data_IF_708601727548
#
_entry.id   IF_708601727548
#
_cell.length_a   1.000
_cell.length_b   1.000
_cell.length_c   1.000
_cell.angle_alpha   90.00
_cell.angle_beta   90.00
_cell.angle_gamma   90.00
#
_symmetry.space_group_name_H-M   'P 1'
#
loop_
_entity.id
_entity.type
_entity.pdbx_description
1 polymer ?
#
# COMPACT_ATOMS: atom_id res chain seq x y z
N UNK A 1 1.62 14.34 22.79
CA UNK A 1 1.85 12.99 23.01
C UNK A 1 0.75 12.41 22.33
N UNK A 2 -0.01 12.42 20.54
CA UNK A 2 -0.72 11.56 19.89
C UNK A 2 -0.32 10.28 20.58
N UNK A 3 -2.17 9.86 21.26
CA UNK A 3 -2.10 8.74 21.50
C UNK A 3 -2.17 6.96 20.32
N UNK A 4 -1.53 6.42 20.43
CA UNK A 4 -1.51 5.39 19.24
C UNK A 4 -3.34 5.34 18.59
N UNK A 5 -3.56 5.04 17.27
CA UNK A 5 -4.56 4.83 16.93
C UNK A 5 -5.34 3.88 17.83
N UNK A 6 -6.67 4.18 17.88
CA UNK A 6 -7.89 3.18 18.19
C UNK A 6 -8.68 2.40 17.23
N UNK A 7 -8.63 3.02 16.18
CA UNK A 7 -9.37 3.02 15.06
C UNK A 7 -9.06 2.53 13.40
N UNK A 8 -9.58 1.76 12.74
CA UNK A 8 -9.04 1.59 11.60
C UNK A 8 -8.95 3.24 10.72
N UNK A 9 -10.32 4.00 11.38
CA UNK A 9 -10.41 5.60 10.70
C UNK A 9 -9.25 6.14 11.25
N UNK A 10 -9.08 6.16 12.30
CA UNK A 10 -7.61 6.78 12.68
C UNK A 10 -6.53 6.64 12.08
N UNK A 11 -6.45 5.41 11.72
CA UNK A 11 -4.81 5.49 11.03
C UNK A 11 -5.37 5.81 9.32
N UNK A 12 -6.11 6.18 9.06
CA UNK A 12 -6.59 6.60 7.59
C UNK A 12 -6.52 7.88 7.42
N UNK A 13 -6.75 8.61 8.85
CA UNK A 13 -6.96 10.37 9.19
C UNK A 13 -5.27 11.19 9.13
N UNK A 14 -4.49 9.97 10.03
CA UNK A 14 -2.87 10.05 10.15
C UNK A 14 -2.08 10.17 8.70
N UNK A 15 -2.76 10.03 8.05
CA UNK A 15 -2.27 10.36 6.53
C UNK A 15 -2.61 11.28 5.18
N UNK A 16 -3.54 11.87 5.83
CA UNK A 16 -3.94 12.84 4.90
C UNK A 16 -3.39 14.25 5.00
N UNK A 17 -2.53 14.84 4.34
CA UNK A 17 -1.63 16.13 4.62
C UNK A 17 -2.39 17.20 4.97
N UNK A 18 -2.41 17.46 6.16
CA UNK A 18 -2.94 18.89 6.88
C UNK A 18 -2.94 19.93 5.41
N UNK A 19 -3.95 20.86 4.56
CA UNK A 19 -3.25 22.16 4.03
C UNK A 19 -2.51 22.83 4.35
N UNK A 20 -2.28 23.04 5.93
CA UNK A 20 -1.55 24.23 6.45
C UNK A 20 -0.21 23.53 6.66
N UNK A 21 0.39 22.31 6.05
CA UNK A 21 1.63 21.44 6.50
C UNK A 21 2.60 21.89 5.75
N UNK A 22 2.15 21.97 4.45
CA UNK A 22 3.08 22.28 2.92
C UNK A 22 4.12 23.03 3.52
N UNK A 23 4.77 23.75 4.42
CA UNK A 23 5.56 24.23 4.51
C UNK A 23 6.80 24.15 5.87
N UNK A 24 6.75 23.41 6.51
CA UNK A 24 7.74 22.52 7.58
C UNK A 24 7.80 21.42 6.94
N UNK A 25 9.39 21.52 7.38
CA UNK A 25 10.54 20.03 7.30
C UNK A 25 10.73 19.50 8.46
N UNK A 26 9.69 18.93 9.09
CA UNK A 26 9.82 18.72 10.35
C UNK A 26 8.98 17.28 9.97
N UNK A 27 9.91 16.48 10.52
CA UNK A 27 8.84 15.14 11.11
C UNK A 27 7.99 14.90 11.46
N UNK A 28 7.26 14.11 10.49
CA UNK A 28 5.26 14.13 10.19
C UNK A 28 5.22 13.56 11.73
N UNK A 29 4.01 14.11 12.71
CA UNK A 29 3.42 13.35 13.47
C UNK A 29 2.91 12.24 13.25
N UNK A 30 2.54 11.86 11.88
CA UNK A 30 2.36 10.44 11.36
C UNK A 30 2.48 9.28 11.67
N UNK A 31 4.65 9.33 11.57
CA UNK A 31 5.29 8.38 12.15
C UNK A 31 5.55 8.02 13.14
N UNK A 32 4.81 8.70 14.29
CA UNK A 32 5.06 8.43 15.80
C UNK A 32 3.79 7.04 16.12
N UNK A 33 2.87 7.07 15.41
CA UNK A 33 2.40 5.56 15.54
C UNK A 33 2.80 4.20 14.83
N UNK A 34 3.54 4.56 13.66
CA UNK A 34 4.32 3.38 13.09
C UNK A 34 5.41 3.10 13.50
N UNK A 35 6.32 4.01 14.09
CA UNK A 35 7.72 4.16 15.15
C UNK A 35 7.18 3.10 16.24
N UNK A 36 5.95 3.13 16.85
CA UNK A 36 5.42 2.24 17.92
C UNK A 36 5.34 0.66 17.60
N UNK A 37 5.34 0.36 16.46
CA UNK A 37 5.07 -0.76 15.63
C UNK A 37 6.95 -1.32 15.10
N UNK A 38 7.52 -0.80 15.54
CA UNK A 38 8.68 -0.34 15.21
C UNK A 38 9.32 -2.00 15.28
N UNK A 39 9.52 -2.51 16.47
CA UNK A 39 9.44 -3.80 17.02
C UNK A 39 8.59 -5.14 16.47
N UNK A 40 7.46 -4.77 16.19
CA UNK A 40 6.86 -5.96 15.52
C UNK A 40 6.90 -6.18 14.09
N UNK A 41 7.61 -5.13 13.64
CA UNK A 41 8.25 -5.05 11.93
C UNK A 41 9.67 -5.85 11.93
N UNK A 42 10.07 -5.28 12.92
CA UNK A 42 11.60 -6.10 12.97
C UNK A 42 11.57 -7.42 13.56
N UNK A 43 10.95 -7.96 14.78
CA UNK A 43 10.41 -9.37 14.87
C UNK A 43 10.02 -10.05 13.44
N UNK A 44 9.67 -9.91 12.69
CA UNK A 44 9.34 -10.30 11.20
C UNK A 44 10.33 -10.20 10.19
N UNK A 45 11.39 -9.46 10.46
CA UNK A 45 12.47 -9.37 9.83
C UNK A 45 12.31 -8.10 8.97
N UNK A 46 11.55 -7.25 8.78
CA UNK A 46 11.87 -5.79 8.37
C UNK A 46 12.26 -4.72 9.53
N UNK A 47 12.63 -3.64 8.46
CA UNK A 47 13.33 -2.44 9.30
C UNK A 47 12.34 -1.53 8.73
N UNK A 48 11.67 -0.56 9.47
CA UNK A 48 10.83 0.12 9.37
C UNK A 48 11.61 1.71 9.50
N UNK A 49 11.56 2.04 8.29
CA UNK A 49 12.00 3.14 7.85
C UNK A 49 11.32 4.47 7.09
N UNK A 50 11.54 5.68 7.72
CA UNK A 50 11.27 6.89 7.94
C UNK A 50 11.64 7.57 6.49
N UNK A 51 11.51 6.81 4.86
CA UNK A 51 12.15 8.33 4.20
C UNK A 51 11.27 9.02 3.71
N UNK A 52 12.03 10.26 4.42
CA UNK A 52 11.74 11.67 3.90
C UNK A 52 11.27 12.58 2.64
N UNK A 53 10.78 11.18 2.20
CA UNK A 53 10.78 12.02 0.48
C UNK A 53 9.30 11.18 -0.39
N UNK A 54 8.55 10.78 0.16
CA UNK A 54 7.76 10.13 -0.31
C UNK A 54 6.58 10.42 0.01
N UNK A 55 5.46 10.91 -0.81
CA UNK A 55 3.79 10.36 -0.74
C UNK A 55 3.16 9.00 -0.66
N UNK A 56 3.13 8.45 0.59
CA UNK A 56 2.06 7.19 0.55
C UNK A 56 0.81 7.32 0.86
N UNK A 57 -0.31 6.39 0.08
CA UNK A 57 -1.37 6.69 0.57
C UNK A 57 -1.50 6.26 1.60
N UNK A 58 -3.18 6.94 1.99
CA UNK A 58 -3.26 7.22 3.70
C UNK A 58 -3.18 5.98 4.42
N UNK A 59 -2.34 5.69 5.29
CA UNK A 59 -2.45 4.38 6.77
C UNK A 59 -1.43 3.19 5.95
N UNK A 60 -0.58 3.67 5.16
CA UNK A 60 0.58 3.18 4.71
C UNK A 60 1.59 3.98 4.94
N UNK A 61 2.93 2.50 4.89
CA UNK A 61 4.71 3.08 5.24
C UNK A 61 5.52 2.68 4.20
N UNK A 62 6.59 2.45 4.54
CA UNK A 62 7.44 2.00 3.46
C UNK A 62 8.18 1.33 4.55
N UNK A 63 8.57 0.13 4.86
CA UNK A 63 9.71 -1.04 5.37
C UNK A 63 10.67 -1.52 4.32
N UNK A 64 11.97 -1.74 4.74
CA UNK A 64 13.08 -2.29 3.93
C UNK A 64 13.44 -3.90 4.53
N UNK A 65 13.29 -4.96 3.49
CA UNK A 65 13.13 -5.98 3.68
C UNK A 65 14.70 -6.34 3.68
N UNK A 66 14.81 -6.99 4.57
CA UNK A 66 16.89 -7.53 4.99
C UNK A 66 17.51 -7.93 4.02
N UNK A 67 16.73 -8.77 2.93
CA UNK A 67 17.32 -9.64 2.07
C UNK A 67 17.80 -9.53 0.83
N UNK A 68 16.72 -8.23 0.51
CA UNK A 68 16.77 -7.76 -0.74
C UNK A 68 17.21 -6.17 -1.04
N UNK A 69 16.93 -5.47 -0.10
CA UNK A 69 17.53 -4.49 0.12
C UNK A 69 16.13 -3.31 -0.46
N UNK A 70 15.35 -3.66 -1.88
CA UNK A 70 13.99 -3.34 -2.21
C UNK A 70 12.67 -2.74 -0.86
N UNK A 71 12.66 -1.58 -0.94
CA UNK A 71 12.04 -1.27 -0.35
C UNK A 71 10.35 -2.09 -0.73
N UNK A 72 9.65 -2.06 0.77
CA UNK A 72 8.19 -2.35 0.28
C UNK A 72 6.85 -1.58 1.32
N UNK A 73 6.10 -1.55 0.68
CA UNK A 73 4.29 -0.73 1.68
C UNK A 73 4.00 -1.76 2.32
N UNK A 74 4.15 -1.22 3.85
CA UNK A 74 3.01 -1.89 4.55
C UNK A 74 1.81 -0.53 4.83
N UNK A 75 0.43 -1.61 4.61
CA UNK A 75 -1.10 -0.76 5.29
C UNK A 75 -1.60 -1.24 5.88
N UNK A 76 -2.14 -0.75 7.10
CA UNK A 76 -3.02 -1.07 7.74
C UNK A 76 -4.24 -1.18 7.38
N UNK A 77 -4.90 -2.69 7.13
CA UNK A 77 -5.73 -3.36 6.49
C UNK A 77 -7.62 -3.08 7.45
N UNK A 78 -6.77 -3.66 8.06
CA UNK A 78 -8.23 -4.07 8.84
C UNK A 78 -7.78 -4.36 10.94
N UNK A 79 -8.47 -3.80 11.77
CA UNK A 79 -8.49 -3.81 12.81
C UNK A 79 -9.68 -4.64 13.91
N UNK A 80 -10.04 -5.87 12.94
CA UNK A 80 -11.12 -6.91 13.28
C UNK A 80 -12.48 -6.36 13.67
N UNK A 81 -12.99 -5.22 13.67
CA UNK A 81 -14.30 -4.72 14.01
C UNK A 81 -14.76 -3.92 12.72
N UNK A 82 -13.82 -3.02 12.02
CA UNK A 82 -14.65 -2.36 10.63
C UNK A 82 -14.74 -3.06 9.55
N UNK A 83 -16.46 -3.04 9.60
CA UNK A 83 -16.47 -3.73 8.63
C UNK A 83 -15.73 -3.73 7.06
N UNK A 84 -15.36 -2.18 7.02
CA UNK A 84 -14.77 -2.07 5.72
C UNK A 84 -13.36 -2.35 5.58
N UNK A 85 -12.76 -2.68 6.88
CA UNK A 85 -11.50 -3.17 6.95
C UNK A 85 -11.55 -4.76 6.63
N UNK A 86 -12.63 -5.48 7.45
CA UNK A 86 -12.64 -6.95 7.02
C UNK A 86 -12.66 -7.14 5.56
N UNK A 87 -14.17 -6.04 5.10
CA UNK A 87 -14.11 -6.03 3.10
C UNK A 87 -12.79 -5.98 2.57
N UNK A 88 -12.23 -5.09 2.73
CA UNK A 88 -10.68 -5.13 2.30
C UNK A 88 -9.80 -6.12 2.49
N UNK A 89 -9.70 -6.79 3.74
CA UNK A 89 -9.07 -7.84 4.20
C UNK A 89 -9.39 -8.92 3.23
N UNK A 90 -11.04 -9.37 2.79
CA UNK A 90 -11.36 -10.83 2.37
C UNK A 90 -11.23 -10.38 1.20
N UNK A 91 -11.10 -8.97 0.50
CA UNK A 91 -11.11 -9.29 -0.94
C UNK A 91 -9.55 -9.38 -1.35
N UNK A 92 -8.61 -8.78 -0.61
CA UNK A 92 -7.24 -8.88 -0.74
C UNK A 92 -6.52 -10.57 -0.66
N UNK A 93 -7.34 -11.51 0.60
CA UNK A 93 -7.31 -12.76 0.56
C UNK A 93 -8.02 -13.49 -0.76
N UNK A 94 -9.24 -13.40 -1.23
CA UNK A 94 -9.91 -13.56 -2.48
C UNK A 94 -8.84 -13.33 -3.42
N UNK A 95 -8.59 -12.40 -3.65
CA UNK A 95 -7.81 -12.09 -5.07
C UNK A 95 -5.82 -12.21 -5.02
N UNK A 96 -5.38 -13.26 -3.80
CA UNK A 96 -4.15 -13.54 -3.27
C UNK A 96 -3.78 -14.88 -3.40
N UNK A 97 -5.39 -15.63 -3.80
CA UNK A 97 -5.89 -16.85 -3.47
C UNK A 97 -6.21 -17.25 -4.62
N UNK A 98 -5.65 -18.94 -5.08
CA UNK A 98 -5.66 -19.95 -6.51
C UNK A 98 -7.04 -20.09 -6.70
N UNK A 99 -7.55 -19.84 -8.05
CA UNK A 99 -6.80 -19.95 -9.18
C UNK A 99 -6.73 -17.78 -9.54
N UNK A 100 -6.89 -16.96 -8.92
CA UNK A 100 -6.79 -15.73 -8.62
C UNK A 100 -5.42 -15.47 -9.00
N UNK A 101 -4.78 -15.43 -7.85
CA UNK A 101 -3.55 -15.20 -7.97
C UNK A 101 -2.43 -15.85 -9.50
N UNK A 102 -2.88 -16.43 -9.57
CA UNK A 102 -1.48 -16.81 -10.59
C UNK A 102 -2.61 -16.84 -12.49
N UNK A 103 -3.64 -16.25 -11.99
CA UNK A 103 -4.46 -15.94 -13.72
C UNK A 103 -3.42 -15.22 -14.48
N UNK A 104 -3.56 -15.58 -15.65
CA UNK A 104 -2.61 -14.76 -16.43
C UNK A 104 -2.79 -13.36 -16.84
N UNK A 105 -4.16 -12.99 -16.97
CA UNK A 105 -5.08 -11.70 -16.21
C UNK A 105 -4.79 -10.71 -15.16
N UNK A 106 -4.66 -11.42 -14.08
CA UNK A 106 -4.50 -11.06 -12.91
C UNK A 106 -3.13 -9.89 -12.95
N UNK A 107 -4.25 -8.68 -13.27
CA UNK A 107 -2.80 -7.23 -12.80
C UNK A 107 -3.09 -6.96 -11.52
N UNK A 108 -3.91 -7.58 -10.50
CA UNK A 108 -3.64 -7.29 -9.12
C UNK A 108 -1.73 -7.15 -8.47
N UNK A 109 -1.78 -5.96 -7.58
CA UNK A 109 -0.34 -5.75 -6.99
C UNK A 109 -0.84 -6.76 -5.80
N UNK A 110 -0.10 -7.63 -6.17
CA UNK A 110 -0.10 -9.01 -4.77
C UNK A 110 0.56 -8.20 -3.65
N UNK A 111 -0.61 -9.39 -2.75
CA UNK A 111 0.18 -8.81 -1.33
C UNK A 111 1.47 -9.83 -1.59
N UNK A 112 2.25 -9.89 -0.55
CA UNK A 112 3.61 -10.42 -0.06
C UNK A 112 3.75 -11.20 0.87
N UNK A 113 3.00 -10.37 1.80
CA UNK A 113 2.72 -10.74 3.33
C UNK A 113 1.63 -10.47 4.46
N UNK A 114 0.95 -11.05 5.13
CA UNK A 114 0.00 -10.31 6.20
C UNK A 114 0.58 -10.41 7.29
N UNK A 115 1.44 -9.22 7.91
CA UNK A 115 1.79 -9.04 9.73
C UNK A 115 0.20 -8.70 10.78
N UNK A 116 0.19 -9.75 11.75
CA UNK A 116 -0.85 -9.59 12.33
C UNK A 116 -0.06 -9.31 13.99
N UNK A 117 -1.02 -8.11 14.69
CA UNK A 117 -0.38 -7.49 15.77
C UNK A 117 -1.66 -6.91 16.76
N UNK A 118 -1.47 -7.46 17.73
CA UNK A 118 -3.38 -8.10 17.90
C UNK A 118 -4.42 -7.67 17.56
N UNK A 119 -5.08 -6.65 17.40
CA UNK A 119 -6.08 -6.53 16.66
C UNK A 119 -6.02 -6.04 15.31
N UNK A 120 -4.65 -5.80 14.45
CA UNK A 120 -4.86 -4.96 13.42
C UNK A 120 -3.74 -6.04 12.47
N UNK A 121 -4.38 -5.87 11.50
CA UNK A 121 -4.09 -7.00 10.24
C UNK A 121 -2.77 -6.07 9.05
N UNK A 122 -1.56 -6.31 9.00
CA UNK A 122 -0.94 -5.29 8.14
C UNK A 122 -0.88 -6.13 6.94
N UNK A 123 -0.83 -5.43 5.56
CA UNK A 123 -0.36 -6.06 4.38
C UNK A 123 0.51 -5.74 3.84
N UNK A 124 1.82 -6.44 3.28
CA UNK A 124 3.12 -5.71 2.41
C UNK A 124 2.90 -6.31 1.49
N UNK A 125 3.23 -4.96 0.50
CA UNK A 125 3.25 -4.88 -1.02
C UNK A 125 4.31 -4.79 -1.40
N UNK A 126 4.88 -5.14 -2.57
CA UNK A 126 5.83 -4.52 -3.66
C UNK A 126 5.86 -3.29 -3.85
N UNK A 127 7.05 -2.32 -3.49
CA UNK A 127 6.89 -0.38 -3.42
C UNK A 127 6.90 -0.67 -5.05
N UNK A 128 5.71 0.02 -5.60
CA UNK A 128 5.70 0.75 -7.38
C UNK A 128 6.10 2.09 -7.30
N UNK A 129 6.63 2.48 -8.17
CA UNK A 129 6.56 3.94 -8.35
C UNK A 129 5.27 5.07 -8.55
N UNK A 130 5.66 6.46 -8.88
CA UNK A 130 4.33 6.94 -8.65
C UNK A 130 3.36 6.28 -9.71
N UNK A 131 2.25 5.66 -9.58
CA UNK A 131 1.24 5.33 -10.63
C UNK A 131 0.27 6.55 -10.86
N UNK A 132 -0.14 7.27 -10.30
CA UNK A 132 -1.10 8.28 -10.35
C UNK A 132 -1.36 9.22 -11.79
N UNK A 133 0.71 9.43 -11.73
CA UNK A 133 0.93 10.80 -13.24
C UNK A 133 2.07 9.83 -13.62
N UNK A 134 2.19 8.77 -14.07
CA UNK A 134 2.92 8.06 -15.82
C UNK A 134 3.31 8.88 -16.79
N UNK A 135 4.60 9.39 -16.37
CA UNK A 135 5.70 9.75 -17.37
C UNK A 135 5.23 9.60 -18.91
N UNK A 136 4.36 9.26 -19.81
CA UNK A 136 4.18 9.14 -21.09
C UNK A 136 5.19 9.76 -22.53
N UNK A 137 6.23 9.18 -22.86
CA UNK A 137 6.82 9.97 -23.66
C UNK A 137 6.29 9.44 -25.13
N UNK A 138 5.34 8.47 -25.76
CA UNK A 138 4.95 8.18 -26.68
C UNK A 138 3.24 7.86 -26.24
N UNK A 139 2.59 8.01 -27.36
CA UNK A 139 1.19 7.31 -27.64
C UNK A 139 1.29 5.60 -27.58
N UNK A 140 2.23 4.89 -27.56
CA UNK A 140 2.81 3.56 -27.47
C UNK A 140 2.43 2.89 -26.49
N UNK A 141 3.52 4.16 -25.15
CA UNK A 141 3.11 3.80 -24.04
C UNK A 141 2.18 4.04 -23.50
N UNK A 142 1.14 4.79 -23.90
CA UNK A 142 0.00 5.40 -23.39
C UNK A 142 -1.10 3.87 -23.54
N UNK A 143 -1.14 3.49 -24.59
CA UNK A 143 -1.77 2.17 -25.19
C UNK A 143 -1.33 1.26 -24.09
N UNK A 144 0.06 1.02 -24.22
CA UNK A 144 0.55 -0.10 -23.47
C UNK A 144 -0.32 -0.09 -22.12
N UNK A 145 0.13 1.20 -21.41
CA UNK A 145 -0.49 1.54 -20.21
C UNK A 145 -2.16 0.68 -20.01
N UNK A 146 -3.27 0.93 -21.04
CA UNK A 146 -4.23 0.75 -20.96
C UNK A 146 -4.17 -0.49 -21.30
N UNK A 147 -3.69 -1.35 -22.10
CA UNK A 147 -3.80 -2.38 -21.89
C UNK A 147 -3.98 -3.56 -20.27
N UNK A 148 -2.45 -3.13 -20.05
CA UNK A 148 -2.53 -3.58 -18.16
C UNK A 148 -3.55 -3.33 -17.65
N UNK A 149 -5.10 -2.28 -17.74
CA UNK A 149 -5.82 -1.55 -16.95
C UNK A 149 -7.17 -2.34 -17.68
N UNK A 150 -7.32 -2.18 -18.58
CA UNK A 150 -8.89 -3.04 -19.77
C UNK A 150 -8.85 -4.06 -20.01
N UNK A 151 -9.45 -5.05 -20.10
CA UNK A 151 -9.41 -6.52 -20.05
C UNK A 151 -9.04 -6.82 -21.56
N UNK A 152 -8.35 -7.67 -22.06
CA UNK A 152 -8.08 -7.89 -23.51
C UNK A 152 -9.30 -7.82 -24.48
N UNK A 153 -10.58 -8.30 -24.18
CA UNK A 153 -11.58 -8.34 -25.02
C UNK A 153 -12.18 -6.79 -25.30
N UNK A 154 -11.34 -5.96 -24.68
CA UNK A 154 -11.94 -4.51 -25.51
C UNK A 154 -10.72 -4.23 -26.15
N UNK A 155 -9.33 -4.18 -26.53
CA UNK A 155 -8.31 -4.01 -27.25
C UNK A 155 -8.53 -4.65 -28.49
N UNK A 156 -9.41 -5.65 -28.64
CA UNK A 156 -10.13 -6.37 -30.14
C UNK A 156 -10.74 -5.40 -30.23
N UNK A 157 -11.41 -4.64 -29.97
CA UNK A 157 -12.69 -3.72 -30.47
C UNK A 157 -12.25 -2.06 -30.92
N UNK A 158 -10.69 -1.87 -30.78
CA UNK A 158 -9.50 -0.85 -31.81
C UNK A 158 -9.18 -1.26 -32.38
N UNK A 159 -9.32 -2.61 -32.77
CA UNK A 159 -8.07 -2.60 -34.06
C UNK A 159 -9.24 -3.39 -35.34
N UNK A 160 -10.20 -2.49 -35.55
CA UNK A 160 -11.04 -2.83 -36.70
C UNK A 160 -11.21 -1.56 -37.61
#
# INVERSE_FOLDING_TARGET
>A
MQPFPNSLSDWRSLSIPNEKDRYIGGVYFHDVAWETLRKVFMDVGYTLYARRRYVTSPGAYILTPPENGRDVIVKVISDGIDPTGLRELEILQTLTSEPLKSHPDSQCVPVLEYIRHDKWVFAVFPRWSNCTEPNFESVGEVLDFYSCILPQEWNSALGA
#
